data_IF_153592469926
#
_entry.id   IF_153592469926
#
_cell.length_a   1.000
_cell.length_b   1.000
_cell.length_c   1.000
_cell.angle_alpha   90.00
_cell.angle_beta   90.00
_cell.angle_gamma   90.00
#
_symmetry.space_group_name_H-M   'P 1'
#
loop_
_entity.id
_entity.type
_entity.pdbx_description
1 polymer ?
#
# COMPACT_ATOMS: atom_id res chain seq x y z
N UNK A 1 1.79 -14.12 -0.94
CA UNK A 1 1.40 -13.34 -1.47
C UNK A 1 2.42 -12.74 -2.34
N UNK A 2 2.44 -11.79 -3.78
CA UNK A 2 3.55 -11.10 -4.30
C UNK A 2 3.92 -9.51 -3.69
N UNK A 3 2.21 -9.36 -3.93
CA UNK A 3 2.57 -8.06 -3.19
C UNK A 3 0.77 -7.51 -2.73
N UNK A 4 0.45 -6.49 -2.35
CA UNK A 4 -0.55 -6.00 -1.62
C UNK A 4 -0.93 -4.66 -2.29
N UNK A 5 -1.66 -4.29 -3.35
CA UNK A 5 -1.96 -2.39 -3.98
C UNK A 5 -3.35 -1.90 -3.28
N UNK A 6 -3.05 -1.30 -2.45
CA UNK A 6 -4.23 -0.53 -2.05
C UNK A 6 -4.30 0.92 -2.49
N UNK A 7 -5.56 1.43 -3.06
CA UNK A 7 -6.05 2.72 -3.72
C UNK A 7 -6.85 3.17 -3.19
N UNK A 8 -6.77 4.46 -3.17
CA UNK A 8 -7.85 5.27 -1.94
C UNK A 8 -8.95 4.81 -1.16
N UNK A 9 -7.66 4.21 -0.27
CA UNK A 9 -8.58 3.42 1.09
C UNK A 9 -7.58 3.70 2.07
N UNK A 10 -8.13 2.88 3.09
CA UNK A 10 -7.88 3.33 4.64
C UNK A 10 -7.93 1.98 5.68
N UNK A 11 -7.31 1.78 6.44
CA UNK A 11 -7.39 0.98 7.98
C UNK A 11 -8.51 1.11 8.79
N UNK A 12 -9.14 0.55 8.95
CA UNK A 12 -10.62 0.56 9.84
C UNK A 12 -10.52 -0.01 10.99
N UNK A 13 -9.65 -0.37 11.16
CA UNK A 13 -9.12 -1.17 12.95
C UNK A 13 -7.42 -0.53 12.88
N UNK A 14 -7.19 0.13 12.68
CA UNK A 14 -5.68 0.26 12.90
C UNK A 14 -4.47 -0.68 14.52
N UNK A 15 -5.73 -0.11 15.09
CA UNK A 15 -5.18 -0.84 16.43
C UNK A 15 -4.87 -2.23 16.47
N UNK A 16 -6.00 -3.10 15.47
CA UNK A 16 -5.93 -4.18 16.15
C UNK A 16 -4.95 -4.65 14.58
N UNK A 17 -4.34 -4.28 13.58
CA UNK A 17 -3.09 -4.41 12.98
C UNK A 17 -2.13 -5.38 13.29
N UNK A 18 -1.60 -4.72 14.19
CA UNK A 18 -0.09 -5.23 15.43
C UNK A 18 -0.26 -6.53 15.63
N UNK A 19 -1.88 -6.50 16.21
CA UNK A 19 -2.53 -8.63 16.46
C UNK A 19 -2.95 -8.99 15.79
N UNK A 20 -3.12 -8.81 14.43
CA UNK A 20 -3.93 -9.64 13.59
C UNK A 20 -3.33 -9.85 12.39
N UNK A 21 -2.08 -9.45 12.39
CA UNK A 21 -1.01 -9.59 10.72
C UNK A 21 -0.46 -10.94 10.92
N UNK A 22 -0.48 -11.51 10.17
CA UNK A 22 0.06 -13.17 9.72
C UNK A 22 1.51 -12.65 9.21
N UNK A 23 1.83 -13.59 10.24
CA UNK A 23 4.08 -13.55 9.81
C UNK A 23 4.73 -13.74 8.88
N UNK A 24 3.80 -14.73 8.07
CA UNK A 24 3.89 -15.39 6.47
C UNK A 24 3.60 -14.22 5.48
N UNK A 25 3.34 -12.87 5.76
CA UNK A 25 3.15 -11.62 5.20
C UNK A 25 4.27 -10.38 5.48
N UNK A 26 4.61 -10.57 6.64
CA UNK A 26 5.60 -9.40 7.36
C UNK A 26 6.44 -8.57 6.23
N UNK A 27 7.02 -9.82 4.88
CA UNK A 27 7.91 -8.67 4.01
C UNK A 27 7.15 -8.72 2.74
N UNK A 28 5.99 -8.62 2.93
CA UNK A 28 5.12 -8.36 1.46
C UNK A 28 4.74 -6.93 1.10
N UNK A 29 4.99 -6.80 0.10
CA UNK A 29 5.30 -5.37 -0.44
C UNK A 29 3.88 -4.91 -0.36
N UNK A 30 3.90 -3.08 0.31
CA UNK A 30 2.45 -2.91 0.07
C UNK A 30 2.17 -1.33 -0.95
N UNK A 31 1.90 -1.21 -1.69
CA UNK A 31 1.82 -0.67 -2.74
C UNK A 31 0.50 0.45 -1.95
N UNK A 32 1.14 2.15 -1.48
CA UNK A 32 -0.97 2.59 -1.46
C UNK A 32 -0.65 3.78 -2.00
N UNK A 33 -1.68 4.18 -3.01
CA UNK A 33 -1.95 4.95 -4.24
C UNK A 33 -2.94 6.02 -3.60
N UNK A 34 -2.87 7.03 -3.82
CA UNK A 34 -4.29 8.10 -3.24
C UNK A 34 -4.41 9.49 -3.83
N UNK A 35 -5.94 10.00 -4.33
CA UNK A 35 -5.69 10.79 -4.59
C UNK A 35 -5.73 12.34 -3.78
N UNK A 36 -4.81 13.24 -4.01
CA UNK A 36 -4.40 14.58 -2.85
C UNK A 36 -6.11 15.20 -3.23
N UNK A 37 -7.32 14.88 -3.53
CA UNK A 37 -8.16 16.19 -4.34
C UNK A 37 -9.35 14.97 -3.96
N UNK A 38 -9.13 13.70 -3.16
CA UNK A 38 -10.05 12.82 -2.87
C UNK A 38 -11.19 13.38 -2.13
N UNK A 39 -12.53 13.47 -2.49
CA UNK A 39 -13.69 13.84 -1.48
C UNK A 39 -13.97 13.10 -1.09
N UNK A 40 -14.17 12.12 -1.08
CA UNK A 40 -14.75 10.39 -0.08
C UNK A 40 -13.58 9.89 0.59
N UNK A 41 -12.48 9.40 0.09
CA UNK A 41 -11.23 9.53 1.25
C UNK A 41 -10.33 10.02 1.63
N UNK A 42 -10.26 11.02 2.14
CA UNK A 42 -9.34 12.37 2.34
C UNK A 42 -8.11 11.57 2.05
N UNK A 43 -7.19 12.26 1.57
CA UNK A 43 -5.35 11.59 1.37
C UNK A 43 -5.36 11.18 2.85
N UNK A 44 -5.27 12.59 3.78
CA UNK A 44 -4.91 11.80 5.18
C UNK A 44 -4.78 10.73 5.62
N UNK A 45 -6.24 9.82 5.55
CA UNK A 45 -6.34 8.86 5.92
C UNK A 45 -5.38 7.50 5.10
N UNK A 46 -4.92 7.88 3.91
CA UNK A 46 -3.79 7.40 2.96
C UNK A 46 -2.53 7.06 3.88
N UNK A 47 -2.15 8.21 3.96
CA UNK A 47 -1.36 8.52 4.66
C UNK A 47 -0.95 8.15 6.24
N UNK A 48 -2.46 8.36 6.96
CA UNK A 48 -2.14 7.68 7.97
C UNK A 48 -1.75 5.82 8.09
N UNK A 49 -2.75 5.27 6.83
CA UNK A 49 -2.13 3.92 6.97
C UNK A 49 -1.06 3.40 6.43
N UNK A 50 -0.47 4.16 5.31
CA UNK A 50 1.12 4.28 5.18
C UNK A 50 1.96 3.90 5.79
N UNK A 51 1.68 5.22 7.05
CA UNK A 51 2.69 5.31 8.38
C UNK A 51 2.41 3.85 9.76
N UNK A 52 1.65 3.70 9.35
CA UNK A 52 0.73 2.99 10.54
C UNK A 52 1.74 1.45 10.12
N UNK A 53 1.71 0.97 8.03
CA UNK A 53 2.44 -0.43 7.85
C UNK A 53 3.75 -0.10 8.39
N UNK A 54 4.27 1.22 7.79
CA UNK A 54 5.90 1.34 7.93
C UNK A 54 6.02 1.11 9.07
N UNK A 55 5.57 1.39 10.63
CA UNK A 55 5.52 1.59 11.86
C UNK A 55 5.95 -0.10 12.69
N UNK A 56 5.30 -1.01 11.81
CA UNK A 56 5.57 -2.52 11.66
C UNK A 56 6.37 -3.07 11.00
N UNK A 57 7.49 -2.26 10.09
CA UNK A 57 7.99 -2.35 9.29
C UNK A 57 7.63 -3.35 8.45
N UNK A 58 6.28 -3.26 7.74
CA UNK A 58 6.11 -3.69 6.49
C UNK A 58 7.22 -2.48 5.24
N UNK A 59 7.30 -3.32 4.05
CA UNK A 59 8.19 -2.45 2.74
C UNK A 59 6.70 -1.51 2.30
N UNK A 60 6.59 -1.27 2.38
CA UNK A 60 5.36 0.41 1.81
C UNK A 60 6.04 0.94 0.90
N UNK A 61 5.69 1.47 -0.25
CA UNK A 61 5.87 2.32 -1.30
C UNK A 61 4.25 2.84 -1.81
N UNK A 62 4.43 4.02 -1.16
CA UNK A 62 3.21 5.26 -1.23
C UNK A 62 3.58 6.19 -2.21
N UNK A 63 2.20 6.33 -2.91
CA UNK A 63 2.25 7.63 -3.80
C UNK A 63 1.21 8.17 -3.90
N UNK A 64 1.28 9.65 -4.38
CA UNK A 64 0.05 10.59 -3.91
C UNK A 64 -0.46 11.08 -5.58
N UNK A 65 -1.40 11.47 -5.64
CA UNK A 65 -1.55 12.48 -7.28
C UNK A 65 -2.13 13.32 -7.14
N UNK A 66 -2.56 14.12 -7.78
CA UNK A 66 -3.35 15.52 -7.86
C UNK A 66 -4.84 15.08 -8.79
N UNK A 67 -5.75 13.90 -7.91
CA UNK A 67 -6.76 13.76 -9.08
C UNK A 67 -7.51 13.07 -7.68
N UNK A 68 -8.98 13.08 -8.41
CA UNK A 68 -10.11 13.21 -6.76
C UNK A 68 -10.53 11.74 -6.60
N UNK A 69 -11.46 11.34 -6.22
CA UNK A 69 -11.43 9.79 -6.05
C UNK A 69 -11.80 8.65 -7.46
N UNK A 70 -10.96 8.60 -8.04
CA UNK A 70 -10.58 7.94 -9.22
C UNK A 70 -9.27 7.33 -9.22
N UNK A 71 -8.79 6.61 -10.26
CA UNK A 71 -7.48 6.42 -11.30
C UNK A 71 -6.95 7.23 -12.13
N UNK A 72 -5.80 7.69 -12.31
CA UNK A 72 -4.91 8.07 -12.98
C UNK A 72 -3.84 7.00 -14.25
N UNK A 73 -3.17 7.65 -15.89
CA UNK A 73 -2.67 6.73 -16.27
C UNK A 73 -1.06 7.05 -15.49
N UNK A 74 -0.36 7.80 -14.54
CA UNK A 74 0.58 7.77 -13.73
C UNK A 74 0.36 6.50 -12.79
N UNK A 75 -0.59 6.50 -12.34
CA UNK A 75 -0.86 6.06 -10.94
C UNK A 75 -0.61 4.20 -11.51
N UNK A 76 -1.09 3.94 -12.97
CA UNK A 76 -1.30 2.71 -13.53
C UNK A 76 0.38 2.65 -13.82
N UNK A 77 0.86 3.37 -14.26
CA UNK A 77 2.31 3.19 -14.54
C UNK A 77 3.06 2.79 -13.04
N UNK A 78 2.69 3.24 -12.10
CA UNK A 78 3.34 2.83 -11.01
C UNK A 78 2.88 2.01 -10.55
N UNK A 79 2.05 1.67 -10.23
CA UNK A 79 1.41 -0.07 -9.95
C UNK A 79 1.79 -0.89 -10.56
N UNK A 80 2.25 -0.60 -12.13
CA UNK A 80 2.90 -1.29 -13.28
C UNK A 80 4.07 -1.91 -12.47
N UNK A 81 5.03 -1.05 -12.33
CA UNK A 81 6.35 -0.85 -11.96
C UNK A 81 6.06 -1.68 -10.55
N UNK A 82 5.48 -1.10 -9.65
CA UNK A 82 5.47 -2.31 -8.28
C UNK A 82 5.52 -3.67 -8.23
N UNK A 83 4.08 -4.22 -8.87
CA UNK A 83 3.76 -5.45 -9.57
C UNK A 83 4.94 -6.30 -10.58
N UNK A 84 5.77 -5.41 -10.90
CA UNK A 84 7.23 -6.47 -11.31
C UNK A 84 8.06 -6.51 -10.97
N UNK A 85 8.58 -5.16 -9.49
CA UNK A 85 9.31 -5.47 -8.38
C UNK A 85 8.66 -7.00 -7.24
N UNK A 86 7.61 -7.16 -7.21
CA UNK A 86 7.22 -8.28 -6.42
C UNK A 86 7.30 -9.41 -7.00
N UNK A 87 8.02 -9.90 -8.12
CA UNK A 87 8.41 -10.86 -8.70
C UNK A 87 9.86 -11.26 -8.81
N UNK A 88 10.50 -10.61 -7.78
CA UNK A 88 11.78 -10.73 -7.56
C UNK A 88 12.38 -10.74 -6.27
N UNK A 89 12.46 -11.90 -5.43
CA UNK A 89 12.80 -12.26 -4.36
C UNK A 89 11.65 -12.29 -3.28
N UNK A 90 11.64 -13.17 -2.56
CA UNK A 90 12.33 -14.20 -2.36
C UNK A 90 11.64 -15.82 -1.96
N UNK A 91 12.14 -16.57 -2.69
CA UNK A 91 12.18 -18.04 -2.61
C UNK A 91 13.51 -18.51 -1.13
N UNK A 92 12.92 -18.74 -0.36
CA UNK A 92 14.25 -19.67 0.44
C UNK A 92 14.57 -20.56 0.08
N UNK A 93 15.90 -20.56 0.09
CA UNK A 93 16.48 -22.19 -0.53
C UNK A 93 16.62 -22.55 0.38
N UNK A 94 15.58 -24.09 0.21
CA UNK A 94 15.81 -24.93 1.47
C UNK A 94 16.06 -25.07 2.17
#
# INVERSE_FOLDING_TARGET
LAGLVALSSYLLFPERLSAERAAANADLPVFVGHGTEDPVVPAAMGVATARQLEALAQPVSFHSYPLPHSVSVPELADIGRFLRSCGVGSKPAS
#
